data_IF_827006340140
#
_entry.id   IF_827006340140
#
_cell.length_a   1.000
_cell.length_b   1.000
_cell.length_c   1.000
_cell.angle_alpha   90.00
_cell.angle_beta   90.00
_cell.angle_gamma   90.00
#
_symmetry.space_group_name_H-M   'P 1'
#
loop_
_entity.id
_entity.type
_entity.pdbx_description
1 polymer ?
#
# COMPACT_ATOMS: atom_id res chain seq x y z
N UNK A 1 28.05 -10.72 -25.53
CA UNK A 1 28.63 -9.71 -25.69
C UNK A 1 27.96 -8.64 -24.28
N UNK A 2 28.77 -8.28 -23.28
CA UNK A 2 28.51 -7.91 -21.83
C UNK A 2 28.07 -6.12 -22.21
N UNK A 3 27.32 -5.55 -21.79
CA UNK A 3 27.02 -4.63 -20.33
C UNK A 3 25.77 -4.67 -19.61
N UNK A 4 26.18 -5.24 -18.08
CA UNK A 4 26.59 -4.65 -17.04
C UNK A 4 26.29 -3.20 -16.80
N UNK A 5 25.05 -3.25 -16.80
CA UNK A 5 24.79 -1.69 -16.31
C UNK A 5 24.52 -1.78 -14.56
N UNK A 6 25.37 -1.68 -14.16
CA UNK A 6 26.01 -1.52 -12.62
C UNK A 6 24.95 -0.61 -11.78
N UNK A 7 24.52 -1.13 -10.79
CA UNK A 7 23.94 -0.75 -9.62
C UNK A 7 24.71 0.21 -8.85
N UNK A 8 24.09 1.31 -9.44
CA UNK A 8 25.05 2.57 -8.43
C UNK A 8 23.21 2.90 -7.81
N UNK A 9 23.81 2.47 -6.59
CA UNK A 9 23.52 2.72 -5.19
C UNK A 9 23.44 4.63 -5.47
N UNK A 10 22.27 5.23 -5.82
CA UNK A 10 22.34 6.65 -5.51
C UNK A 10 22.22 6.71 -3.98
N UNK A 11 23.70 7.17 -3.06
CA UNK A 11 23.40 7.67 -2.15
C UNK A 11 22.55 8.75 -2.38
N UNK A 12 21.74 9.35 -2.61
CA UNK A 12 20.53 10.44 -2.92
C UNK A 12 19.16 10.59 -2.28
N UNK A 13 18.97 11.72 -1.77
CA UNK A 13 17.56 12.08 -0.74
C UNK A 13 16.30 11.25 -2.26
N UNK A 14 15.51 9.99 -1.93
CA UNK A 14 14.88 9.56 -2.33
C UNK A 14 14.37 8.20 -1.56
N UNK A 15 13.38 7.31 -2.28
CA UNK A 15 13.08 6.43 -2.08
C UNK A 15 13.92 5.26 -3.09
N UNK A 16 14.30 3.71 -2.00
CA UNK A 16 15.04 2.91 -2.82
C UNK A 16 14.35 2.53 -4.20
N UNK A 17 12.99 2.20 -4.31
CA UNK A 17 11.99 2.21 -5.25
C UNK A 17 11.45 3.25 -5.34
N UNK A 18 10.90 4.09 -6.27
CA UNK A 18 11.05 5.32 -6.94
C UNK A 18 9.60 4.87 -6.97
N UNK A 19 8.43 5.82 -6.67
CA UNK A 19 6.97 5.93 -6.89
C UNK A 19 6.76 5.56 -8.64
N UNK A 20 6.18 4.50 -9.02
CA UNK A 20 5.95 4.26 -10.91
C UNK A 20 4.15 3.72 -10.89
N UNK A 21 3.57 4.16 -11.68
CA UNK A 21 2.63 3.71 -12.30
C UNK A 21 1.74 2.20 -11.84
N UNK A 22 2.59 1.11 -11.38
CA UNK A 22 2.24 -0.08 -11.03
C UNK A 22 1.76 0.13 -9.19
N UNK A 23 1.89 1.57 -8.77
CA UNK A 23 1.78 1.50 -7.54
C UNK A 23 0.07 1.74 -7.11
N UNK A 24 -0.56 1.69 -6.17
CA UNK A 24 -1.92 1.68 -5.78
C UNK A 24 -1.82 3.54 -5.48
N UNK A 25 -2.21 4.25 -5.84
CA UNK A 25 -2.02 5.62 -5.44
C UNK A 25 -3.87 6.26 -5.50
N UNK A 26 -3.99 6.86 -4.07
CA UNK A 26 -5.23 7.54 -3.43
C UNK A 26 -4.92 9.40 -3.34
N UNK A 27 -5.67 9.79 -3.75
CA UNK A 27 -5.16 11.40 -3.73
C UNK A 27 -5.13 11.83 -5.42
N UNK A 28 -4.41 13.05 -5.40
CA UNK A 28 -4.06 13.87 -6.61
C UNK A 28 -2.59 13.90 -6.90
N UNK A 29 -2.50 13.11 -8.31
CA UNK A 29 -1.47 12.59 -8.59
C UNK A 29 -0.24 13.30 -8.52
N UNK A 30 -0.40 15.35 -9.17
CA UNK A 30 0.27 16.68 -8.66
C UNK A 30 0.23 17.27 -7.28
N UNK A 31 -0.01 15.91 -6.42
CA UNK A 31 -0.28 16.53 -5.05
C UNK A 31 1.20 16.95 -4.39
N UNK A 32 1.49 18.03 -4.11
CA UNK A 32 2.94 18.52 -3.68
C UNK A 32 3.05 17.98 -2.27
N UNK A 33 2.74 17.03 -1.47
CA UNK A 33 2.91 16.02 -0.93
C UNK A 33 2.96 14.69 -1.47
N UNK A 34 4.13 13.87 -1.17
CA UNK A 34 3.62 12.00 -1.15
C UNK A 34 4.00 10.84 -0.23
N UNK A 35 3.15 10.70 0.23
CA UNK A 35 3.12 9.74 1.52
C UNK A 35 2.97 8.16 0.72
N UNK A 36 4.35 7.63 0.97
CA UNK A 36 4.46 5.66 0.53
C UNK A 36 4.07 5.37 1.95
N UNK A 37 3.05 4.36 2.00
CA UNK A 37 3.42 3.35 3.15
C UNK A 37 3.02 2.11 2.56
N UNK A 38 4.66 1.25 3.44
CA UNK A 38 4.47 0.06 3.73
C UNK A 38 3.84 -0.87 4.83
N UNK A 39 2.69 -1.37 4.01
CA UNK A 39 1.61 -1.90 5.10
C UNK A 39 1.57 -3.65 4.96
N UNK A 40 0.89 -3.70 6.19
CA UNK A 40 0.32 -5.42 6.23
C UNK A 40 -1.11 -5.38 6.62
N UNK A 41 -1.81 -5.67 6.11
CA UNK A 41 -3.70 -6.05 6.56
C UNK A 41 -3.51 -6.85 8.03
N UNK A 42 -2.92 -7.41 8.41
CA UNK A 42 -2.94 -8.03 9.80
C UNK A 42 -2.13 -7.54 10.98
N UNK A 43 -1.88 -6.10 10.32
CA UNK A 43 -0.68 -5.40 11.17
C UNK A 43 -2.12 -4.29 11.95
N UNK A 44 -2.52 -4.62 13.39
CA UNK A 44 -3.04 -3.53 14.19
C UNK A 44 -2.52 -1.99 14.36
N UNK A 45 -1.55 -1.73 14.32
CA UNK A 45 -0.22 -0.19 14.13
C UNK A 45 -0.81 0.10 12.35
N UNK A 46 -0.79 -0.86 11.55
CA UNK A 46 -1.07 -0.40 10.20
C UNK A 46 -2.41 -0.02 9.92
N UNK A 47 -3.40 -0.58 10.77
CA UNK A 47 -4.88 0.37 10.82
C UNK A 47 -5.11 0.85 11.83
N UNK A 48 -4.35 1.30 12.69
CA UNK A 48 -4.69 2.74 13.30
C UNK A 48 -3.74 3.85 12.44
N UNK A 49 -2.82 3.30 11.69
CA UNK A 49 -2.38 4.68 10.51
C UNK A 49 -3.52 4.81 9.26
N UNK A 50 -4.28 3.65 9.24
CA UNK A 50 -5.32 3.52 7.90
C UNK A 50 -6.04 4.86 8.28
N UNK A 51 -7.00 4.67 9.84
CA UNK A 51 -7.48 5.71 10.25
C UNK A 51 -6.92 7.49 10.06
N UNK A 52 -5.44 7.41 10.38
CA UNK A 52 -5.03 8.60 10.22
C UNK A 52 -4.74 8.86 8.85
N UNK A 53 -4.60 7.81 7.87
CA UNK A 53 -4.29 8.35 6.69
C UNK A 53 -6.19 8.66 5.62
N UNK A 54 -7.05 8.44 5.65
CA UNK A 54 -8.35 8.87 5.88
C UNK A 54 -8.40 10.30 6.05
N UNK A 55 -8.27 10.38 7.82
CA UNK A 55 -8.09 12.14 8.11
C UNK A 55 -7.11 12.78 7.35
N UNK A 56 -5.79 12.09 6.75
CA UNK A 56 -5.01 13.35 6.06
C UNK A 56 -5.65 13.41 4.83
N UNK A 57 -6.14 12.28 4.47
CA UNK A 57 -6.82 12.49 3.25
C UNK A 57 -7.77 13.48 3.02
N UNK A 58 -8.69 13.65 4.18
CA UNK A 58 -9.78 14.58 3.93
C UNK A 58 -9.29 15.70 4.23
N UNK A 59 -7.96 16.20 5.21
CA UNK A 59 -7.57 17.22 5.73
C UNK A 59 -6.55 18.18 4.42
N UNK A 60 -6.16 17.16 3.66
CA UNK A 60 -4.85 17.88 2.76
C UNK A 60 -5.83 17.24 1.24
N UNK A 61 -7.03 17.37 1.26
CA UNK A 61 -7.60 17.33 -0.11
C UNK A 61 -6.87 18.08 -1.55
N UNK A 62 -6.61 17.36 -2.50
CA UNK A 62 -5.78 17.84 -3.20
C UNK A 62 -4.27 18.33 -3.42
N UNK A 63 -3.64 18.19 -1.50
CA UNK A 63 -2.37 18.65 -1.20
C UNK A 63 -1.41 16.93 -0.91
N UNK A 64 -2.21 15.67 -1.07
CA UNK A 64 -1.53 14.72 -0.66
C UNK A 64 -2.01 13.86 -1.44
N UNK A 65 -0.78 12.72 -1.89
CA UNK A 65 -0.37 11.83 -3.19
C UNK A 65 -0.02 10.72 -2.00
N UNK A 66 -1.54 9.48 -1.17
CA UNK A 66 -1.26 8.80 -0.89
C UNK A 66 -0.80 7.58 -1.58
N UNK A 67 0.55 6.64 -1.08
CA UNK A 67 0.97 5.22 -1.62
C UNK A 67 0.46 4.14 -1.12
N UNK A 68 0.69 3.06 -1.64
CA UNK A 68 0.59 1.95 -0.76
C UNK A 68 0.94 0.70 -1.07
N UNK A 69 1.90 0.12 -0.84
CA UNK A 69 2.49 -1.11 -1.08
C UNK A 69 2.62 -1.90 0.27
N UNK A 70 2.25 -3.16 -0.45
CA UNK A 70 2.42 -4.21 0.47
C UNK A 70 3.82 -4.76 0.95
N UNK A 71 3.56 -5.32 2.38
CA UNK A 71 4.97 -5.57 2.98
C UNK A 71 4.09 -6.32 3.96
N UNK A 72 3.58 -7.89 3.82
CA UNK A 72 3.11 -9.07 4.33
C UNK A 72 4.51 -9.84 5.30
N UNK A 73 3.91 -9.29 6.35
CA UNK A 73 5.03 -10.08 7.37
C UNK A 73 4.83 -11.43 7.40
N UNK A 74 4.38 -12.27 6.88
CA UNK A 74 3.98 -14.11 6.92
C UNK A 74 4.92 -15.07 7.46
N UNK A 75 5.90 -14.66 8.21
CA UNK A 75 6.58 -15.35 9.52
C UNK A 75 5.69 -15.34 11.17
N UNK A 76 4.97 -14.22 11.03
CA UNK A 76 4.34 -13.83 12.34
C UNK A 76 2.64 -13.66 12.16
N UNK A 77 2.13 -13.46 10.86
CA UNK A 77 1.06 -12.68 10.40
C UNK A 77 0.64 -13.95 9.61
N UNK A 78 -0.37 -14.75 9.41
CA UNK A 78 -0.50 -16.05 8.62
C UNK A 78 -1.46 -15.31 7.49
N UNK A 79 -2.55 -14.39 7.87
CA UNK A 79 -3.21 -14.30 6.63
C UNK A 79 -2.70 -12.52 5.90
N UNK A 80 -1.61 -11.90 6.29
CA UNK A 80 -1.08 -10.94 5.66
C UNK A 80 -0.88 -11.15 3.86
N UNK A 81 -0.64 -12.46 3.68
CA UNK A 81 -0.24 -12.70 2.35
C UNK A 81 -1.36 -12.71 1.42
N UNK A 82 -1.96 -13.48 2.12
CA UNK A 82 -3.29 -13.60 1.44
C UNK A 82 -4.43 -12.09 1.32
N UNK A 83 -4.65 -11.54 2.76
CA UNK A 83 -5.41 -10.12 2.39
C UNK A 83 -4.39 -9.27 1.27
N UNK A 84 -3.10 -9.46 1.49
CA UNK A 84 -2.14 -8.55 0.04
C UNK A 84 -2.97 -9.13 -1.21
N UNK A 85 -3.07 -10.53 -1.51
CA UNK A 85 -3.54 -10.94 -2.87
C UNK A 85 -5.02 -10.34 -3.11
N UNK A 86 -6.16 -10.66 -2.21
CA UNK A 86 -7.13 -10.27 -2.34
C UNK A 86 -7.03 -8.65 -2.73
N UNK A 87 -6.30 -7.76 -2.05
CA UNK A 87 -6.43 -6.26 -2.40
C UNK A 87 -5.87 -6.43 -4.18
N UNK A 88 -4.86 -6.53 -4.38
CA UNK A 88 -4.26 -6.62 -5.35
C UNK A 88 -5.48 -7.71 -6.99
N UNK A 89 -6.27 -8.79 -6.56
CA UNK A 89 -6.80 -9.51 -7.08
C UNK A 89 -7.91 -8.55 -7.33
N UNK A 90 -8.90 -7.57 -6.50
CA UNK A 90 -9.60 -6.13 -6.32
C UNK A 90 -9.05 -5.57 -7.17
N UNK A 91 -7.78 -4.59 -7.49
CA UNK A 91 -6.93 -3.87 -8.06
C UNK A 91 -7.05 -4.39 -9.44
N UNK A 92 -6.93 -5.68 -9.86
CA UNK A 92 -7.46 -6.08 -11.43
C UNK A 92 -8.63 -5.96 -11.71
N UNK A 93 -9.25 -5.78 -11.04
CA UNK A 93 -10.74 -5.13 -11.48
C UNK A 93 -11.37 -3.57 -11.12
N UNK A 94 -10.42 -2.84 -10.87
CA UNK A 94 -10.67 -1.18 -11.08
C UNK A 94 -10.83 -1.02 -9.35
N UNK A 95 -10.79 -2.21 -8.07
CA UNK A 95 -11.74 -2.17 -7.00
C UNK A 95 -10.63 -2.02 -5.96
N UNK A 96 -9.38 -1.63 -5.90
CA UNK A 96 -8.16 -1.89 -4.98
C UNK A 96 -8.90 -1.42 -3.80
N UNK A 97 -9.18 0.47 -4.04
CA UNK A 97 -9.23 1.29 -2.39
C UNK A 97 -10.35 0.10 -1.62
N UNK A 98 -11.80 0.06 -2.61
CA UNK A 98 -12.57 -0.42 -1.91
C UNK A 98 -12.53 -1.60 -1.17
N UNK A 99 -11.43 -2.62 -1.98
CA UNK A 99 -10.97 -3.82 -0.85
C UNK A 99 -10.15 -3.54 0.40
N UNK A 100 -8.81 -2.81 -0.27
CA UNK A 100 -8.28 -2.00 0.72
C UNK A 100 -9.08 -1.36 2.07
N UNK A 101 -9.69 -0.78 2.32
CA UNK A 101 -10.97 -0.09 2.79
C UNK A 101 -11.04 -1.27 4.13
N UNK A 102 -11.97 -2.18 3.01
CA UNK A 102 -12.50 -3.42 3.52
C UNK A 102 -11.80 -4.12 4.45
N UNK A 103 -10.68 -4.92 3.93
CA UNK A 103 -9.75 -5.15 4.72
C UNK A 103 -8.79 -4.44 5.99
N UNK A 104 -8.97 -3.35 6.11
CA UNK A 104 -9.05 -2.34 7.25
C UNK A 104 -9.55 -2.37 8.50
N UNK A 105 -11.34 -2.32 7.99
CA UNK A 105 -12.39 -2.14 8.73
C UNK A 105 -12.52 -3.50 9.38
N UNK A 106 -11.85 -4.57 8.77
CA UNK A 106 -12.63 -6.21 9.23
C UNK A 106 -11.26 -7.16 9.23
N UNK A 107 -10.17 -6.34 9.99
CA UNK A 107 -8.54 -7.21 10.53
C UNK A 107 -8.61 -7.90 11.12
N UNK A 108 -9.93 -8.50 12.02
CA UNK A 108 -9.89 -9.54 12.44
C UNK A 108 -10.61 -10.94 11.94
N UNK A 109 -11.21 -11.00 10.40
CA UNK A 109 -11.93 -11.72 9.70
C UNK A 109 -10.97 -11.24 8.51
N UNK A 110 -9.41 -12.04 8.23
CA UNK A 110 -8.59 -12.32 6.74
C UNK A 110 -8.41 -13.07 6.49
N UNK A 111 -9.26 -14.69 7.37
CA UNK A 111 -8.42 -16.04 6.66
C UNK A 111 -9.20 -16.18 5.19
N UNK A 112 -8.81 -16.96 4.75
CA UNK A 112 -9.31 -16.99 3.39
C UNK A 112 -11.07 -17.32 2.94
N UNK A 113 -11.54 -17.90 4.01
CA UNK A 113 -13.19 -17.67 3.75
C UNK A 113 -14.01 -16.38 3.97
N UNK A 114 -12.64 -15.34 4.71
CA UNK A 114 -13.50 -14.02 4.47
C UNK A 114 -13.51 -12.98 3.20
N UNK A 115 -12.34 -13.45 2.34
CA UNK A 115 -11.95 -12.58 1.41
C UNK A 115 -12.74 -12.93 0.30
N UNK A 116 -13.76 -13.54 -0.03
CA UNK A 116 -14.61 -13.53 -1.24
C UNK A 116 -15.65 -12.65 -1.25
#
# INVERSE_FOLDING_TARGET
MSRNDTNEATSGRGLAEPVSDDDHVRGADDAAVTLVQYGDFECSNCGTVHRIIEQLLEHLDGELRYVYRHFPLTEVRPNAKEAAEAAEAAGAQDAFWPMYDRLYEHQDALAAEDLE
#
